data_IF_899654139972
#
_entry.id   IF_899654139972
#
_cell.length_a   1.000
_cell.length_b   1.000
_cell.length_c   1.000
_cell.angle_alpha   90.00
_cell.angle_beta   90.00
_cell.angle_gamma   90.00
#
_symmetry.space_group_name_H-M   'P 1'
#
loop_
_entity.id
_entity.type
_entity.pdbx_description
1 polymer ?
#
# COMPACT_ATOMS: atom_id res chain seq x y z
N UNK A 1 -32.42 -9.20 -3.50
CA UNK A 1 -31.47 -8.33 -4.17
C UNK A 1 -29.85 -9.16 -4.59
N UNK A 2 -30.02 -9.85 -5.90
CA UNK A 2 -28.83 -11.14 -6.41
C UNK A 2 -27.74 -9.74 -6.23
N UNK A 3 -27.01 -10.21 -4.58
CA UNK A 3 -25.76 -10.03 -4.61
C UNK A 3 -24.80 -10.21 -5.84
N UNK A 4 -24.24 -9.18 -6.71
CA UNK A 4 -22.95 -9.13 -7.76
C UNK A 4 -22.11 -9.74 -7.00
N UNK A 5 -21.39 -10.74 -7.53
CA UNK A 5 -20.26 -11.47 -6.91
C UNK A 5 -18.95 -10.43 -7.46
N UNK A 6 -17.99 -9.90 -6.08
CA UNK A 6 -16.96 -9.30 -6.68
C UNK A 6 -15.94 -9.87 -7.17
N UNK A 7 -16.00 -11.39 -7.91
CA UNK A 7 -15.01 -12.19 -7.67
C UNK A 7 -15.76 -13.12 -9.10
N UNK A 8 -14.94 -12.65 -10.14
CA UNK A 8 -15.36 -13.54 -11.38
C UNK A 8 -14.42 -14.69 -11.69
N UNK A 9 -14.73 -16.12 -11.92
CA UNK A 9 -13.90 -17.35 -12.32
C UNK A 9 -13.74 -17.20 -13.69
N UNK A 10 -12.80 -16.70 -14.84
CA UNK A 10 -12.26 -17.79 -15.61
C UNK A 10 -11.80 -18.58 -15.96
N UNK A 11 -11.66 -20.06 -16.68
CA UNK A 11 -10.69 -20.84 -17.24
C UNK A 11 -10.12 -20.61 -18.83
N UNK A 12 -9.00 -20.36 -18.53
CA UNK A 12 -8.56 -20.19 -19.90
C UNK A 12 -7.85 -21.60 -20.77
N UNK A 13 -7.89 -21.80 -21.75
CA UNK A 13 -7.99 -22.95 -22.85
C UNK A 13 -6.51 -23.23 -22.30
N UNK A 14 -5.32 -22.85 -21.47
CA UNK A 14 -4.18 -23.54 -21.09
C UNK A 14 -4.41 -24.06 -19.86
N UNK A 15 -5.84 -24.30 -19.49
CA UNK A 15 -6.40 -24.67 -18.10
C UNK A 15 -5.49 -23.84 -16.85
N UNK A 16 -5.46 -22.45 -17.10
CA UNK A 16 -5.31 -21.75 -16.36
C UNK A 16 -6.63 -20.84 -15.74
N UNK A 17 -6.89 -20.96 -14.17
CA UNK A 17 -7.60 -20.30 -14.10
C UNK A 17 -7.46 -18.79 -13.30
N UNK A 18 -8.49 -18.11 -13.71
CA UNK A 18 -7.90 -16.21 -13.81
C UNK A 18 -9.31 -15.84 -12.87
N UNK A 19 -9.07 -15.61 -11.89
CA UNK A 19 -9.92 -14.52 -10.95
C UNK A 19 -9.42 -13.59 -10.97
N UNK A 20 -10.61 -12.59 -10.99
CA UNK A 20 -11.09 -11.20 -11.54
C UNK A 20 -11.50 -10.78 -10.30
N UNK A 21 -10.69 -9.30 -9.49
CA UNK A 21 -11.60 -8.82 -8.47
C UNK A 21 -11.97 -7.34 -9.04
N UNK A 22 -13.37 -7.42 -8.76
CA UNK A 22 -14.13 -5.91 -8.99
C UNK A 22 -14.75 -5.80 -8.13
N UNK A 23 -14.98 -4.99 -6.96
CA UNK A 23 -15.72 -4.92 -5.85
C UNK A 23 -16.93 -3.37 -6.81
N UNK A 24 -18.28 -4.32 -6.87
CA UNK A 24 -19.14 -3.37 -7.73
C UNK A 24 -19.33 -2.20 -7.22
N UNK A 25 -19.23 -1.07 -7.89
CA UNK A 25 -20.21 0.18 -7.48
C UNK A 25 -18.74 0.68 -6.63
N UNK A 26 -17.63 0.30 -6.51
CA UNK A 26 -16.84 1.04 -5.69
C UNK A 26 -15.59 1.43 -6.69
N UNK A 27 -15.06 2.52 -6.62
CA UNK A 27 -13.70 2.83 -7.27
C UNK A 27 -12.54 1.79 -7.02
N UNK A 28 -12.86 1.09 -5.77
CA UNK A 28 -11.39 0.77 -4.95
C UNK A 28 -11.49 -0.86 -4.70
N UNK A 29 -11.07 -1.80 -4.62
CA UNK A 29 -11.32 -3.38 -4.40
C UNK A 29 -10.86 -3.17 -2.95
N UNK A 30 -12.04 -3.08 -2.12
CA UNK A 30 -11.43 -3.13 -0.17
C UNK A 30 -12.25 -4.98 0.13
N UNK A 31 -11.24 -5.63 0.73
CA UNK A 31 -11.73 -6.70 1.80
C UNK A 31 -12.84 -6.50 2.84
N UNK A 32 -14.27 -7.21 1.88
CA UNK A 32 -15.10 -6.78 2.83
C UNK A 32 -15.48 -8.23 3.44
N UNK A 33 -16.19 -8.66 4.31
CA UNK A 33 -16.67 -9.76 5.13
C UNK A 33 -17.07 -11.10 4.48
N UNK A 34 -18.24 -10.51 3.00
CA UNK A 34 -18.36 -11.52 2.30
C UNK A 34 -17.76 -12.47 1.20
N UNK A 35 -16.69 -11.49 0.90
CA UNK A 35 -15.44 -11.95 0.18
C UNK A 35 -14.73 -13.41 0.95
N UNK A 36 -14.96 -13.87 2.22
CA UNK A 36 -14.78 -15.02 2.38
C UNK A 36 -15.74 -16.16 2.03
N UNK A 37 -16.68 -15.66 2.25
CA UNK A 37 -17.33 -16.66 1.06
C UNK A 37 -17.62 -16.85 0.07
N UNK A 38 -17.53 -15.71 -0.67
CA UNK A 38 -17.24 -15.84 -1.96
C UNK A 38 -16.16 -16.41 -2.58
N UNK A 39 -14.84 -16.11 -1.99
CA UNK A 39 -13.20 -17.12 -1.91
C UNK A 39 -13.52 -18.56 -1.90
N UNK A 40 -14.26 -18.76 -0.88
CA UNK A 40 -14.01 -20.34 -0.70
C UNK A 40 -14.99 -20.85 -1.55
N UNK A 41 -16.38 -20.76 -1.95
CA UNK A 41 -16.78 -21.53 -3.15
C UNK A 41 -16.08 -21.36 -4.29
N UNK A 42 -15.39 -20.05 -4.43
CA UNK A 42 -14.54 -20.47 -5.68
C UNK A 42 -12.95 -21.28 -5.74
N UNK A 43 -12.90 -21.40 -4.55
CA UNK A 43 -11.60 -22.23 -4.06
C UNK A 43 -12.14 -23.80 -4.15
N UNK A 44 -13.47 -24.18 -3.76
CA UNK A 44 -13.89 -25.45 -4.19
C UNK A 44 -14.14 -25.92 -5.77
N UNK A 45 -14.65 -24.89 -6.51
CA UNK A 45 -14.58 -25.47 -7.86
C UNK A 45 -13.32 -25.28 -8.51
N UNK A 46 -11.87 -24.52 -7.72
CA UNK A 46 -11.17 -24.61 -8.04
C UNK A 46 -10.35 -26.05 -7.65
N UNK A 47 -10.20 -26.19 -6.59
CA UNK A 47 -10.41 -28.18 -6.31
C UNK A 47 -10.69 -28.98 -6.71
N UNK A 48 -12.25 -29.32 -7.15
CA UNK A 48 -12.81 -29.93 -7.96
C UNK A 48 -12.24 -29.83 -9.53
N UNK A 49 -11.95 -28.67 -10.13
CA UNK A 49 -11.67 -29.17 -11.57
C UNK A 49 -9.52 -29.33 -11.40
N UNK A 50 -9.49 -31.03 -11.30
CA UNK A 50 -8.40 -31.39 -11.76
C UNK A 50 -7.01 -31.15 -12.92
N UNK A 51 -7.80 -30.74 -14.19
CA UNK A 51 -7.96 -29.92 -14.97
C UNK A 51 -6.41 -28.54 -14.66
N UNK A 52 -6.95 -28.15 -14.11
CA UNK A 52 -6.52 -26.85 -13.59
C UNK A 52 -4.51 -26.89 -13.35
N UNK A 53 -4.12 -26.08 -13.97
CA UNK A 53 -2.29 -26.17 -14.33
C UNK A 53 -1.80 -25.23 -13.19
N UNK A 54 -2.67 -24.10 -12.98
CA UNK A 54 -2.53 -22.99 -12.20
C UNK A 54 -3.59 -21.87 -11.82
N UNK A 55 -3.49 -21.19 -10.93
CA UNK A 55 -4.79 -19.83 -10.89
C UNK A 55 -3.62 -18.42 -10.29
N UNK A 56 -4.64 -17.75 -11.30
CA UNK A 56 -4.14 -16.43 -11.12
C UNK A 56 -5.53 -15.09 -10.48
N UNK A 57 -4.82 -14.76 -9.62
CA UNK A 57 -5.60 -13.46 -8.72
C UNK A 57 -5.22 -12.21 -9.99
N UNK A 58 -6.32 -10.97 -10.61
CA UNK A 58 -5.85 -10.45 -10.72
C UNK A 58 -7.72 -9.39 -10.24
N UNK A 59 -6.68 -7.79 -10.68
CA UNK A 59 -7.54 -6.94 -10.32
C UNK A 59 -8.29 -6.00 -12.12
N UNK A 60 -9.32 -5.95 -11.86
CA UNK A 60 -10.23 -5.27 -13.53
C UNK A 60 -10.15 -3.73 -12.65
N UNK A 61 -9.72 -3.52 -11.67
CA UNK A 61 -9.76 -1.64 -11.17
C UNK A 61 -8.68 -1.25 -11.95
N UNK A 62 -8.38 -0.24 -12.39
CA UNK A 62 -7.46 0.39 -12.97
C UNK A 62 -6.25 1.31 -12.17
N UNK A 63 -6.60 0.66 -10.83
CA UNK A 63 -5.01 2.29 -10.24
C UNK A 63 -5.04 0.96 -8.84
N UNK A 64 -5.40 0.05 -8.47
CA UNK A 64 -5.64 -0.97 -7.63
C UNK A 64 -5.34 -2.68 -7.93
N UNK A 65 -4.89 -2.85 -6.94
CA UNK A 65 -5.39 -4.67 -6.76
C UNK A 65 -5.87 -4.69 -5.84
N UNK A 66 -5.54 -4.61 -4.50
CA UNK A 66 -6.89 -4.58 -3.21
C UNK A 66 -6.07 -3.33 -2.28
N UNK A 67 -6.71 -2.76 -1.85
CA UNK A 67 -6.54 -1.56 -1.11
C UNK A 67 -6.13 -1.65 0.14
N UNK A 68 -6.73 -2.63 0.85
CA UNK A 68 -7.32 -2.94 2.37
C UNK A 68 -8.26 -3.97 2.65
N UNK A 69 -8.40 -4.09 3.67
CA UNK A 69 -9.63 -4.15 4.47
C UNK A 69 -10.61 -3.11 4.22
N UNK A 70 -12.00 -3.27 4.51
CA UNK A 70 -12.97 -2.34 4.49
C UNK A 70 -12.95 -2.11 5.95
N UNK A 71 -12.79 -0.71 6.47
CA UNK A 71 -12.11 -0.26 8.02
C UNK A 71 -13.64 -0.31 8.55
N UNK A 72 -14.68 -0.27 7.79
CA UNK A 72 -16.31 -0.17 8.19
C UNK A 72 -16.85 -1.54 8.65
N UNK A 73 -16.01 -2.44 8.01
CA UNK A 73 -16.12 -3.87 8.98
C UNK A 73 -15.10 -4.03 10.37
N UNK A 74 -14.20 -3.37 10.23
CA UNK A 74 -14.02 -3.35 11.97
C UNK A 74 -14.36 -2.05 13.08
N UNK A 75 -15.15 -1.03 12.25
CA UNK A 75 -15.62 -0.20 12.89
C UNK A 75 -17.01 -0.90 13.35
N UNK A 76 -17.65 -1.98 12.49
CA UNK A 76 -18.67 -2.76 13.06
C UNK A 76 -18.77 -3.61 14.12
N UNK A 77 -17.39 -4.16 14.38
CA UNK A 77 -17.24 -5.45 15.42
C UNK A 77 -17.51 -4.10 16.77
N UNK A 78 -18.20 -5.37 17.63
CA UNK A 78 -18.88 -4.46 19.18
C UNK A 78 -17.84 -5.17 20.21
N UNK A 79 -16.91 -6.15 19.75
CA UNK A 79 -16.35 -6.76 20.59
C UNK A 79 -15.25 -7.72 20.58
N UNK A 80 -13.75 -7.37 21.29
CA UNK A 80 -12.40 -8.07 20.86
C UNK A 80 -12.58 -9.41 20.35
N UNK A 81 -13.51 -10.32 20.63
CA UNK A 81 -14.20 -11.31 20.13
C UNK A 81 -14.51 -11.04 18.63
N UNK A 82 -15.62 -10.77 18.26
CA UNK A 82 -15.87 -10.17 17.50
C UNK A 82 -14.49 -9.89 16.33
N UNK A 83 -13.89 -9.00 16.48
CA UNK A 83 -12.82 -8.74 15.58
C UNK A 83 -11.76 -9.84 15.66
N UNK A 84 -11.25 -10.75 16.44
CA UNK A 84 -10.54 -11.45 16.29
C UNK A 84 -11.22 -12.88 15.75
N UNK A 85 -12.24 -12.68 15.51
CA UNK A 85 -12.94 -13.73 14.50
C UNK A 85 -13.11 -13.73 13.10
N UNK A 86 -12.86 -12.48 12.74
CA UNK A 86 -12.82 -11.47 11.64
C UNK A 86 -11.25 -11.87 11.31
N UNK A 87 -10.60 -11.54 12.04
CA UNK A 87 -9.21 -12.07 11.47
C UNK A 87 -8.44 -13.28 11.33
N UNK A 88 -9.29 -14.35 12.46
CA UNK A 88 -9.25 -16.07 12.04
C UNK A 88 -10.29 -15.98 10.87
N UNK A 89 -10.89 -15.70 10.58
CA UNK A 89 -12.03 -16.02 9.41
C UNK A 89 -10.71 -15.36 7.89
N UNK A 90 -9.99 -14.32 8.04
CA UNK A 90 -9.19 -14.23 7.03
C UNK A 90 -8.22 -14.93 6.97
N UNK A 91 -7.34 -15.04 7.84
CA UNK A 91 -6.10 -16.11 8.44
C UNK A 91 -6.61 -17.26 7.30
N UNK A 92 -7.98 -18.47 7.60
CA UNK A 92 -8.37 -19.71 7.11
C UNK A 92 -8.66 -19.16 6.10
N UNK A 93 -9.25 -18.05 5.51
CA UNK A 93 -9.14 -18.07 3.51
C UNK A 93 -7.79 -17.87 3.19
N UNK A 94 -7.09 -17.34 3.87
CA UNK A 94 -5.16 -17.40 3.35
C UNK A 94 -4.88 -18.50 3.30
N UNK A 95 -5.06 -19.24 4.42
CA UNK A 95 -4.08 -20.83 4.44
C UNK A 95 -4.83 -21.85 3.51
N UNK A 96 -6.41 -21.45 3.31
CA UNK A 96 -6.43 -22.07 2.40
C UNK A 96 -6.35 -21.96 0.98
N UNK A 97 -5.90 -20.52 0.30
CA UNK A 97 -5.37 -20.18 -0.91
C UNK A 97 -3.86 -20.70 -0.94
N UNK A 98 -3.07 -20.81 0.17
CA UNK A 98 -1.67 -21.11 0.45
C UNK A 98 -1.73 -22.84 0.06
N UNK A 99 -2.79 -23.48 0.36
CA UNK A 99 -3.19 -25.28 0.50
C UNK A 99 -3.38 -25.37 -0.75
N UNK A 100 -3.81 -24.72 -1.51
CA UNK A 100 -4.55 -25.15 -3.10
C UNK A 100 -3.03 -25.84 -3.94
N UNK A 101 -3.28 -27.34 -4.13
CA UNK A 101 -2.30 -28.05 -4.99
C UNK A 101 -1.29 -27.97 -5.83
N UNK A 102 -2.19 -26.63 -6.97
CA UNK A 102 -1.60 -25.83 -7.90
C UNK A 102 -0.75 -24.50 -7.56
N UNK A 103 0.14 -24.04 -8.30
CA UNK A 103 0.91 -22.49 -8.56
C UNK A 103 -0.81 -21.75 -8.68
N UNK A 104 -0.58 -20.74 -7.21
CA UNK A 104 -1.62 -19.31 -7.37
C UNK A 104 -0.44 -18.32 -7.38
N UNK A 105 -0.93 -17.70 -8.44
CA UNK A 105 0.21 -15.96 -8.83
C UNK A 105 -0.96 -14.94 -8.10
N UNK A 106 -0.23 -14.37 -7.82
CA UNK A 106 -1.08 -12.83 -7.54
C UNK A 106 -0.16 -11.80 -8.45
N UNK A 107 -0.72 -11.24 -9.73
CA UNK A 107 -0.75 -10.79 -10.33
C UNK A 107 -1.23 -9.20 -10.44
N UNK A 108 -0.08 -8.40 -9.80
CA UNK A 108 -0.62 -7.05 -8.95
C UNK A 108 -0.39 -6.02 -10.08
N UNK A 109 -1.06 -5.16 -10.18
CA UNK A 109 -1.04 -3.54 -10.90
C UNK A 109 -2.18 -2.92 -9.94
N UNK A 110 -1.30 -1.35 -9.41
CA UNK A 110 -1.40 -0.79 -8.24
C UNK A 110 -1.58 -0.63 -7.07
N UNK A 111 -2.11 0.09 -5.89
CA UNK A 111 -2.46 -0.44 -4.41
C UNK A 111 -2.48 -2.18 -4.33
N UNK A 112 -1.79 -2.30 -3.80
CA UNK A 112 -1.75 -4.19 -3.13
C UNK A 112 -1.42 -3.26 -1.75
N UNK A 113 -2.12 -2.92 -0.84
CA UNK A 113 -2.21 -2.59 0.63
C UNK A 113 -2.95 -3.33 1.59
N UNK A 114 -2.57 -3.87 2.90
CA UNK A 114 -3.27 -4.40 3.87
C UNK A 114 -3.32 -5.71 3.51
N UNK A 115 -4.71 -6.15 4.03
CA UNK A 115 -5.25 -7.53 3.13
C UNK A 115 -5.15 -8.01 2.17
N UNK A 116 -4.96 -6.82 0.98
CA UNK A 116 -4.29 -6.98 -0.53
C UNK A 116 -3.13 -7.94 -0.61
N UNK A 117 -2.21 -6.98 0.44
CA UNK A 117 -1.01 -7.87 0.41
C UNK A 117 -1.16 -9.18 1.06
N UNK A 118 -1.84 -9.40 2.38
CA UNK A 118 -1.45 -10.70 2.78
C UNK A 118 -1.99 -11.75 1.98
N UNK A 119 -3.53 -11.38 0.80
CA UNK A 119 -3.75 -12.00 0.12
C UNK A 119 -2.51 -12.13 -1.08
N UNK A 120 -1.26 -11.15 -1.71
CA UNK A 120 -0.95 -11.79 -2.26
C UNK A 120 0.12 -12.60 -1.03
N UNK A 121 0.51 -12.17 -0.41
CA UNK A 121 1.38 -12.75 0.62
C UNK A 121 1.06 -14.81 0.71
N UNK A 122 -0.43 -14.94 0.56
CA UNK A 122 -0.89 -16.33 0.65
C UNK A 122 -0.43 -16.79 -0.54
N UNK A 123 -0.70 -16.19 -1.80
CA UNK A 123 -0.23 -17.01 -3.13
C UNK A 123 0.96 -17.58 -3.03
N UNK A 124 1.35 -18.36 -3.75
CA UNK A 124 2.83 -19.10 -3.98
C UNK A 124 4.02 -18.32 -5.04
N UNK A 125 3.53 -16.56 -5.57
CA UNK A 125 4.19 -16.30 -6.11
C UNK A 125 3.62 -14.77 -6.81
N UNK A 126 4.19 -13.84 -6.44
CA UNK A 126 4.05 -12.62 -6.65
C UNK A 126 4.42 -11.95 -8.28
N UNK A 127 3.68 -11.48 -8.76
CA UNK A 127 4.47 -10.39 -9.95
C UNK A 127 3.30 -8.78 -10.03
N UNK A 128 4.64 -8.07 -10.29
CA UNK A 128 3.87 -6.79 -10.01
C UNK A 128 4.16 -5.77 -11.33
N UNK A 129 3.62 -4.76 -11.24
CA UNK A 129 3.69 -3.76 -12.82
C UNK A 129 4.90 -2.85 -12.06
N UNK A 130 5.73 -2.26 -13.41
CA UNK A 130 6.69 -1.23 -13.03
C UNK A 130 5.50 0.03 -13.23
N UNK A 131 4.99 0.64 -12.55
CA UNK A 131 3.79 1.42 -12.20
C UNK A 131 4.15 2.09 -10.93
N UNK A 132 4.21 3.38 -11.46
CA UNK A 132 4.20 5.00 -10.22
C UNK A 132 3.12 4.39 -9.08
N UNK A 133 1.98 3.75 -9.78
CA UNK A 133 0.61 3.24 -8.86
C UNK A 133 0.78 2.23 -8.18
N UNK A 134 1.96 0.87 -8.83
CA UNK A 134 1.97 -0.17 -8.10
C UNK A 134 3.14 0.17 -6.46
N UNK A 135 2.21 0.06 -5.69
CA UNK A 135 2.85 0.20 -4.34
C UNK A 135 2.21 -1.04 -3.30
N UNK A 136 3.22 -1.55 -2.64
CA UNK A 136 2.70 -2.35 -1.72
C UNK A 136 3.28 -2.54 -0.24
N UNK A 137 2.65 -2.49 0.23
CA UNK A 137 2.83 -2.61 2.31
C UNK A 137 1.60 -2.75 3.21
N UNK A 138 1.87 -2.65 4.22
CA UNK A 138 0.97 -3.66 5.63
C UNK A 138 1.10 -2.09 6.58
N UNK A 139 -0.08 -0.84 5.95
CA UNK A 139 -0.18 0.64 6.61
C UNK A 139 -1.11 0.56 7.96
N UNK A 140 -1.07 -0.99 8.77
CA UNK A 140 -2.43 -1.28 9.73
C UNK A 140 -2.07 -0.11 10.92
N UNK A 141 -0.32 -0.23 11.26
CA UNK A 141 -0.23 0.56 12.43
C UNK A 141 -0.79 2.02 12.15
N UNK A 142 -1.12 2.75 10.92
CA UNK A 142 -1.30 3.54 11.11
C UNK A 142 -3.04 4.01 11.36
N UNK A 143 -3.74 2.96 11.53
CA UNK A 143 -5.01 2.67 12.03
C UNK A 143 -4.94 2.35 13.79
N UNK A 144 -3.68 1.95 14.01
CA UNK A 144 -3.71 1.34 15.01
C UNK A 144 -4.02 0.12 15.46
N UNK A 145 -3.65 -0.61 14.65
CA UNK A 145 -4.01 -1.91 14.56
C UNK A 145 -2.61 -2.94 13.77
N UNK A 146 -2.91 -4.18 13.55
CA UNK A 146 -1.66 -5.10 12.82
C UNK A 146 -2.24 -5.86 11.65
N UNK A 147 -1.18 -5.89 10.75
CA UNK A 147 -1.62 -7.07 9.92
C UNK A 147 -2.49 -8.37 10.49
N UNK A 148 -4.32 -8.58 10.14
CA UNK A 148 -4.71 -9.22 10.97
C UNK A 148 -5.21 -10.81 10.18
N UNK A 149 -4.53 -11.26 8.44
CA UNK A 149 -4.91 -12.24 7.93
C UNK A 149 -3.47 -12.78 7.71
N UNK A 150 -2.83 -12.65 8.33
CA UNK A 150 -1.42 -13.75 8.79
C UNK A 150 0.21 -12.67 8.12
N UNK A 151 -0.35 -11.23 7.77
CA UNK A 151 0.30 -10.55 7.52
C UNK A 151 2.04 -10.48 8.55
N UNK A 152 1.59 -10.42 9.83
CA UNK A 152 2.77 -10.69 10.66
C UNK A 152 3.57 -12.16 10.44
N UNK A 153 3.30 -12.47 9.94
CA UNK A 153 3.56 -14.36 9.76
C UNK A 153 4.08 -14.56 8.52
N UNK A 154 3.76 -14.07 7.60
CA UNK A 154 3.86 -14.35 6.21
C UNK A 154 5.31 -13.39 5.39
N UNK A 155 4.85 -12.12 5.82
CA UNK A 155 6.18 -11.41 5.46
C UNK A 155 7.51 -11.72 6.00
N UNK A 156 7.86 -11.67 7.59
CA UNK A 156 8.95 -11.85 8.23
C UNK A 156 9.50 -12.57 7.50
N UNK A 157 8.80 -13.79 7.32
CA UNK A 157 9.74 -15.08 6.25
C UNK A 157 9.56 -15.26 5.23
N UNK A 158 9.34 -14.18 4.70
CA UNK A 158 9.42 -14.20 2.63
C UNK A 158 10.55 -13.35 2.41
N UNK A 159 11.05 -11.93 3.52
CA UNK A 159 11.76 -10.86 3.01
C UNK A 159 12.88 -10.74 3.93
N UNK A 160 12.49 -11.15 5.38
CA UNK A 160 13.23 -11.31 6.23
C UNK A 160 13.06 -10.52 7.44
N UNK A 161 13.24 -10.67 9.18
CA UNK A 161 12.68 -9.92 9.94
C UNK A 161 12.18 -8.60 10.08
N UNK A 162 13.92 -7.93 9.48
CA UNK A 162 14.27 -6.49 9.54
C UNK A 162 13.53 -5.91 8.74
N UNK A 163 13.25 -6.63 7.46
CA UNK A 163 12.82 -5.86 6.15
C UNK A 163 10.97 -5.69 6.76
N UNK A 164 10.25 -6.85 7.38
CA UNK A 164 8.98 -6.75 7.58
C UNK A 164 8.86 -5.86 8.69
N UNK A 165 9.87 -6.05 10.17
CA UNK A 165 9.26 -5.14 11.07
C UNK A 165 9.02 -3.62 10.56
N UNK A 166 10.21 -2.94 9.46
CA UNK A 166 10.38 -1.92 9.11
C UNK A 166 8.79 -1.55 8.60
N UNK A 167 8.00 -2.40 7.65
CA UNK A 167 7.45 -2.39 6.54
C UNK A 167 6.16 -2.21 7.57
N UNK A 168 6.03 -3.18 8.64
CA UNK A 168 4.73 -3.09 9.35
C UNK A 168 4.79 -2.28 10.59
N UNK A 169 5.92 -1.74 11.07
CA UNK A 169 5.82 -0.70 12.55
C UNK A 169 5.78 0.80 11.71
N UNK A 170 6.06 1.16 10.14
CA UNK A 170 6.33 2.52 9.80
C UNK A 170 4.80 2.72 8.81
N UNK A 171 4.30 1.46 8.40
CA UNK A 171 3.47 1.26 7.44
C UNK A 171 4.10 1.62 5.94
N UNK A 172 5.41 1.46 6.09
CA UNK A 172 5.73 1.77 4.80
C UNK A 172 5.67 0.72 3.59
N UNK A 173 5.40 1.49 2.59
CA UNK A 173 5.33 1.01 1.21
C UNK A 173 6.01 0.86 0.37
N UNK A 174 6.38 -0.20 -0.06
CA UNK A 174 7.50 -0.73 -1.08
C UNK A 174 7.23 -0.49 -2.47
N UNK A 175 7.86 0.47 -3.65
CA UNK A 175 7.79 0.25 -4.86
C UNK A 175 7.83 -0.70 -6.00
N UNK A 176 7.65 -0.90 -6.98
CA UNK A 176 7.74 -2.49 -7.72
C UNK A 176 9.40 -2.85 -7.33
N UNK A 177 10.29 -1.88 -7.72
CA UNK A 177 11.96 -2.61 -7.98
C UNK A 177 11.99 -2.63 -6.61
N UNK A 178 11.55 -1.53 -5.73
CA UNK A 178 12.21 -1.83 -3.86
C UNK A 178 11.66 -3.59 -3.68
N UNK A 179 10.09 -3.72 -4.19
CA UNK A 179 9.46 -4.84 -3.64
C UNK A 179 10.26 -6.13 -4.21
N UNK A 180 10.71 -6.14 -5.51
CA UNK A 180 11.70 -7.06 -6.07
C UNK A 180 13.03 -7.48 -5.75
N UNK A 181 14.04 -5.90 -5.09
CA UNK A 181 14.97 -6.02 -4.60
C UNK A 181 14.72 -6.97 -3.32
N UNK A 182 14.12 -6.53 -2.59
CA UNK A 182 13.84 -7.54 -0.94
C UNK A 182 13.29 -8.65 -1.06
N UNK A 183 12.88 -9.38 -2.04
CA UNK A 183 11.80 -10.59 -2.60
C UNK A 183 10.53 -10.72 -1.87
N UNK A 184 9.39 -9.51 -2.09
CA UNK A 184 8.89 -9.19 -1.79
C UNK A 184 7.69 -9.79 -2.82
N UNK A 185 8.07 -9.36 -4.08
CA UNK A 185 7.62 -9.76 -5.53
C UNK A 185 8.91 -10.58 -6.05
N UNK A 186 8.19 -11.55 -6.79
CA UNK A 186 9.33 -12.65 -8.12
C UNK A 186 9.44 -11.56 -9.25
N UNK A 187 8.61 -11.00 -9.47
CA UNK A 187 9.24 -10.01 -11.17
C UNK A 187 8.61 -8.89 -11.20
N UNK A 188 8.52 -8.23 -12.05
CA UNK A 188 7.98 -6.72 -12.03
C UNK A 188 8.17 -6.85 -13.76
N UNK A 189 7.10 -6.25 -14.34
CA UNK A 189 6.93 -6.59 -15.38
C UNK A 189 6.13 -5.17 -16.45
N UNK A 190 6.01 -4.66 -17.72
CA UNK A 190 4.96 -3.75 -18.03
C UNK A 190 3.24 -4.46 -17.72
N UNK A 191 2.83 -3.11 -17.77
CA UNK A 191 0.86 -3.73 -16.94
C UNK A 191 0.50 -4.19 -18.20
N UNK A 192 0.67 -4.30 -19.57
CA UNK A 192 0.50 -4.83 -21.11
C UNK A 192 0.86 -6.19 -21.19
N UNK A 193 2.00 -6.76 -20.20
CA UNK A 193 1.62 -8.23 -20.17
C UNK A 193 1.77 -8.71 -18.69
N UNK A 194 0.87 -7.99 -18.09
CA UNK A 194 0.96 -8.50 -16.79
C UNK A 194 0.69 -10.01 -16.23
N UNK A 195 -1.05 -10.07 -17.15
CA UNK A 195 -1.73 -11.67 -16.74
C UNK A 195 -0.80 -12.42 -17.55
N UNK A 196 -0.36 -12.41 -19.01
CA UNK A 196 0.60 -13.73 -19.66
C UNK A 196 1.63 -14.11 -18.74
N UNK A 197 1.98 -12.78 -18.56
CA UNK A 197 3.48 -13.50 -17.29
C UNK A 197 2.66 -14.11 -16.22
N UNK A 198 1.77 -13.45 -16.02
CA UNK A 198 1.23 -14.26 -14.45
C UNK A 198 0.72 -16.09 -15.01
N UNK A 199 0.32 -16.05 -16.03
CA UNK A 199 0.19 -16.93 -16.72
C UNK A 199 0.82 -18.35 -16.98
N UNK A 200 2.33 -17.70 -17.69
CA UNK A 200 3.53 -18.08 -17.90
C UNK A 200 4.41 -18.99 -16.16
N UNK A 201 4.13 -17.81 -15.90
CA UNK A 201 4.63 -17.91 -13.81
C UNK A 201 3.53 -19.57 -13.59
N UNK A 202 2.53 -19.54 -13.59
CA UNK A 202 1.48 -20.07 -13.22
C UNK A 202 1.78 -21.23 -13.98
N UNK A 203 1.96 -21.84 -15.17
CA UNK A 203 2.53 -23.13 -15.88
C UNK A 203 3.68 -23.36 -15.95
N UNK A 204 4.29 -22.67 -15.19
CA UNK A 204 5.64 -23.29 -15.02
C UNK A 204 6.16 -24.08 -13.51
N UNK A 205 5.15 -24.32 -12.85
CA UNK A 205 4.79 -24.94 -11.37
C UNK A 205 4.71 -24.32 -10.31
N UNK A 206 5.24 -24.71 -9.50
CA UNK A 206 5.55 -24.37 -7.47
C UNK A 206 7.20 -23.98 -7.95
N UNK A 207 7.39 -23.12 -8.11
CA UNK A 207 9.10 -22.35 -7.90
C UNK A 207 9.78 -22.66 -6.44
N UNK A 208 10.69 -23.38 -6.01
CA UNK A 208 11.40 -23.16 -4.92
C UNK A 208 11.44 -21.99 -4.12
N UNK A 209 11.04 -21.80 -2.83
CA UNK A 209 10.83 -20.56 -2.02
C UNK A 209 13.17 -19.99 -2.26
N UNK A 210 13.09 -18.56 -2.88
CA UNK A 210 14.39 -17.99 -2.88
C UNK A 210 14.81 -18.02 -1.50
N UNK A 211 15.92 -18.25 -0.87
CA UNK A 211 16.23 -18.10 0.15
C UNK A 211 16.79 -16.91 0.78
N UNK A 212 16.62 -16.55 2.01
CA UNK A 212 16.79 -15.30 2.79
C UNK A 212 18.68 -14.88 2.75
N UNK A 213 18.79 -13.77 2.48
CA UNK A 213 19.96 -12.92 2.55
C UNK A 213 20.77 -13.21 3.58
N UNK A 214 22.05 -14.02 3.81
CA UNK A 214 22.63 -14.72 4.73
C UNK A 214 22.52 -13.83 6.37
N UNK A 215 22.41 -12.44 6.12
CA UNK A 215 22.27 -11.29 7.37
C UNK A 215 20.84 -11.74 8.08
N UNK A 216 19.66 -11.56 7.16
CA UNK A 216 18.39 -11.96 7.52
C UNK A 216 18.55 -13.31 8.26
N UNK A 217 19.19 -14.44 7.49
CA UNK A 217 19.05 -15.79 8.50
C UNK A 217 20.38 -15.54 9.98
N UNK A 218 20.69 -14.69 10.00
CA UNK A 218 21.67 -14.73 11.00
C UNK A 218 20.34 -13.97 12.38
N UNK A 219 20.32 -12.99 11.66
CA UNK A 219 19.30 -12.28 12.85
C UNK A 219 17.96 -12.98 12.91
N UNK A 220 17.45 -13.79 12.06
CA UNK A 220 16.52 -14.76 12.50
C UNK A 220 17.04 -15.75 13.31
N UNK A 221 18.59 -16.08 13.64
CA UNK A 221 18.85 -17.11 14.88
C UNK A 221 18.67 -16.46 16.52
N UNK A 222 18.35 -17.34 17.09
CA UNK A 222 17.84 -16.85 18.60
C UNK A 222 18.60 -15.69 19.23
N UNK A 223 20.06 -15.52 19.35
CA UNK A 223 20.33 -14.58 19.84
C UNK A 223 20.60 -13.27 18.96
N UNK A 224 20.55 -13.33 17.69
CA UNK A 224 20.23 -12.13 16.43
C UNK A 224 18.78 -11.91 16.99
N UNK A 225 17.89 -12.57 16.85
CA UNK A 225 16.64 -12.56 17.21
C UNK A 225 16.22 -11.23 18.19
N UNK A 226 16.99 -11.51 19.48
CA UNK A 226 16.40 -11.36 20.81
C UNK A 226 17.21 -9.90 20.58
N UNK A 227 18.64 -9.79 19.71
CA UNK A 227 19.38 -8.02 19.93
C UNK A 227 18.04 -7.37 19.20
N UNK A 228 17.40 -8.28 17.86
CA UNK A 228 16.68 -7.17 16.89
C UNK A 228 15.58 -6.95 17.64
N UNK A 229 14.98 -7.77 18.36
CA UNK A 229 13.67 -7.17 18.90
C UNK A 229 13.73 -6.13 20.54
N UNK A 230 14.84 -6.44 21.06
CA UNK A 230 15.12 -5.09 22.15
C UNK A 230 15.45 -3.85 21.30
N UNK A 231 16.50 -3.70 20.09
CA UNK A 231 17.04 -2.34 19.38
C UNK A 231 15.41 -2.06 18.75
N UNK A 232 14.82 -3.02 18.50
CA UNK A 232 13.42 -2.70 17.41
C UNK A 232 12.44 -2.02 18.50
N UNK A 233 12.35 -3.02 19.96
CA UNK A 233 11.66 -2.13 21.02
C UNK A 233 11.87 -1.16 21.28
N UNK A 234 12.96 -0.67 21.72
CA UNK A 234 13.93 0.25 22.47
C UNK A 234 13.42 1.75 21.39
N UNK A 235 13.96 1.67 19.98
CA UNK A 235 13.42 2.36 19.12
C UNK A 235 12.27 2.68 18.53
N UNK A 236 11.04 1.62 18.90
CA UNK A 236 9.67 1.72 19.02
C UNK A 236 9.31 2.95 20.08
N UNK A 237 9.78 2.57 21.18
CA UNK A 237 9.10 3.26 22.53
C UNK A 237 9.71 5.00 21.74
N UNK A 238 10.99 4.92 22.07
CA UNK A 238 11.60 6.39 21.66
C UNK A 238 10.47 7.11 20.84
N UNK A 239 9.86 6.96 19.55
CA UNK A 239 9.35 7.10 18.97
C UNK A 239 7.52 7.33 19.13
N UNK A 240 7.11 6.43 19.42
CA UNK A 240 5.62 6.27 20.29
C UNK A 240 5.72 6.96 21.62
N UNK A 241 6.84 6.86 22.40
CA UNK A 241 6.54 7.65 23.48
C UNK A 241 5.16 6.67 24.37
N UNK A 242 5.61 5.22 24.23
CA UNK A 242 4.28 4.51 25.13
C UNK A 242 2.82 4.77 24.53
N UNK A 243 2.91 5.69 23.64
CA UNK A 243 1.31 6.08 23.63
C UNK A 243 0.62 5.05 22.42
N UNK A 244 1.25 4.68 21.41
CA UNK A 244 0.71 3.75 20.28
C UNK A 244 0.63 1.99 20.66
N UNK A 245 -0.20 1.33 21.38
CA UNK A 245 0.12 -0.09 22.02
C UNK A 245 0.19 -0.86 20.52
N UNK A 246 -0.28 -0.94 19.36
CA UNK A 246 -0.04 -1.25 18.05
C UNK A 246 1.06 -1.78 17.79
N UNK A 247 2.18 -0.81 17.66
CA UNK A 247 3.46 -1.11 17.48
C UNK A 247 4.42 -1.79 18.58
N UNK A 248 4.31 -2.24 19.65
CA UNK A 248 5.02 -3.28 20.78
C UNK A 248 3.93 -4.60 20.58
N UNK A 249 2.52 -4.41 19.96
CA UNK A 249 1.78 -6.20 20.02
C UNK A 249 2.32 -6.45 19.05
N UNK A 250 2.63 -5.87 17.78
CA UNK A 250 3.58 -5.87 16.72
C UNK A 250 4.83 -6.78 16.69
N UNK A 251 5.37 -6.34 17.80
CA UNK A 251 7.09 -6.87 18.14
C UNK A 251 6.25 -8.36 18.85
N UNK A 252 5.63 -8.24 19.77
CA UNK A 252 4.98 -9.14 20.18
C UNK A 252 4.89 -10.45 19.63
N UNK A 253 3.85 -10.29 18.86
CA UNK A 253 3.21 -11.07 17.88
C UNK A 253 4.63 -11.87 16.71
N UNK A 254 5.19 -11.09 16.13
CA UNK A 254 6.14 -11.53 15.45
C UNK A 254 6.84 -12.52 16.13
N UNK A 255 7.74 -12.05 17.46
CA UNK A 255 8.62 -12.74 18.40
C UNK A 255 8.14 -14.25 18.39
N UNK A 256 6.66 -14.04 19.03
CA UNK A 256 5.80 -15.51 19.50
C UNK A 256 5.54 -16.12 18.06
N UNK A 257 5.63 -15.65 16.72
CA UNK A 257 5.35 -16.70 15.79
C UNK A 257 6.88 -16.97 15.07
N UNK A 258 7.44 -16.05 15.26
CA UNK A 258 9.05 -17.19 15.13
C UNK A 258 9.62 -18.21 16.17
N UNK A 259 9.15 -17.43 17.41
CA UNK A 259 9.53 -17.92 18.50
C UNK A 259 9.06 -20.17 18.93
N UNK A 260 7.72 -19.71 18.70
CA UNK A 260 7.03 -20.76 19.22
C UNK A 260 6.37 -21.29 17.85
N UNK A 261 6.53 -20.93 16.76
CA UNK A 261 5.98 -21.66 15.41
C UNK A 261 4.77 -20.44 14.44
N UNK A 262 4.62 -20.97 13.66
CA UNK A 262 3.60 -20.14 12.75
C UNK A 262 2.22 -20.65 13.16
N UNK A 263 1.45 -21.57 13.92
CA UNK A 263 0.41 -21.72 14.91
C UNK A 263 0.34 -20.70 15.32
N UNK A 264 1.11 -20.89 16.63
CA UNK A 264 0.96 -20.04 17.70
C UNK A 264 1.43 -17.94 17.89
N UNK A 265 1.90 -17.78 16.54
CA UNK A 265 1.48 -16.62 15.49
C UNK A 265 0.50 -16.60 15.04
N UNK A 266 -0.34 -17.07 14.40
CA UNK A 266 -1.39 -16.76 13.81
C UNK A 266 -2.38 -16.71 15.30
N UNK A 267 -2.24 -17.53 16.28
CA UNK A 267 -3.54 -17.43 17.32
C UNK A 267 -3.14 -15.74 17.56
N UNK A 268 -1.77 -15.71 18.34
CA UNK A 268 -1.41 -14.08 19.12
C UNK A 268 -2.06 -13.25 18.35
N UNK A 269 -1.72 -13.23 16.62
CA UNK A 269 -2.10 -12.23 15.48
C UNK A 269 -3.27 -12.06 15.59
N UNK A 270 -4.06 -12.85 15.47
CA UNK A 270 -5.64 -12.96 15.75
C UNK A 270 -6.39 -11.93 17.18
N UNK A 271 -6.04 -12.54 18.24
CA UNK A 271 -6.32 -12.23 19.06
C UNK A 271 -5.65 -10.85 19.49
N UNK A 272 -4.55 -10.16 19.45
CA UNK A 272 -3.84 -8.89 19.46
C UNK A 272 -4.60 -8.23 18.10
N UNK A 273 -5.09 -8.65 16.82
CA UNK A 273 -6.02 -7.42 16.76
C UNK A 273 -7.10 -7.12 16.52
N UNK A 274 -7.91 -8.40 17.30
CA UNK A 274 -9.28 -8.18 18.33
C UNK A 274 -9.17 -7.38 19.37
N UNK A 275 -8.20 -7.55 20.07
CA UNK A 275 -7.83 -6.36 21.08
C UNK A 275 -7.56 -5.19 21.07
N UNK A 276 -6.52 -5.03 19.97
CA UNK A 276 -6.14 -3.16 19.32
C UNK A 276 -7.25 -2.83 18.58
N UNK A 277 -7.83 -3.14 17.75
CA UNK A 277 -9.19 -3.06 17.65
C UNK A 277 -10.38 -2.02 18.59
N UNK A 278 -10.40 -2.75 19.76
CA UNK A 278 -11.34 -1.92 20.71
C UNK A 278 -10.28 -1.19 21.35
N UNK A 279 -9.25 -0.49 21.04
CA UNK A 279 -8.55 0.38 21.50
C UNK A 279 -8.91 1.47 21.45
N UNK A 280 -8.97 2.86 22.67
CA UNK A 280 -9.31 3.97 22.33
C UNK A 280 -8.47 4.67 21.23
N UNK A 281 -6.98 4.21 20.86
CA UNK A 281 -5.81 4.98 20.06
C UNK A 281 -6.46 4.62 18.64
N UNK A 282 -6.99 3.30 18.63
CA UNK A 282 -6.94 2.22 17.44
C UNK A 282 -8.69 3.22 16.71
N UNK A 283 -9.43 3.34 17.48
CA UNK A 283 -10.85 3.93 17.25
C UNK A 283 -10.42 5.27 16.70
N UNK A 284 -9.39 6.08 17.53
CA UNK A 284 -9.21 7.75 16.81
C UNK A 284 -8.48 7.49 15.89
N UNK A 285 -7.63 6.74 15.85
CA UNK A 285 -7.00 7.01 13.96
C UNK A 285 -7.86 6.63 13.13
N UNK A 286 -8.31 5.91 13.07
CA UNK A 286 -9.55 4.99 12.30
C UNK A 286 -10.78 6.48 11.88
N UNK A 287 -11.16 7.26 13.09
CA UNK A 287 -11.81 8.24 12.91
C UNK A 287 -10.74 9.41 12.29
N UNK A 288 -9.90 9.56 12.34
CA UNK A 288 -9.42 10.45 11.74
C UNK A 288 -8.83 9.84 10.16
N UNK A 289 -8.72 8.51 10.17
CA UNK A 289 -8.54 8.15 8.96
C UNK A 289 -10.04 8.84 7.57
N UNK A 290 -11.21 8.46 8.29
CA UNK A 290 -12.39 8.80 7.49
C UNK A 290 -12.44 10.36 7.40
N UNK A 291 -12.53 10.79 8.60
CA UNK A 291 -12.76 12.31 8.80
C UNK A 291 -11.45 12.68 7.65
N UNK A 292 -10.45 12.29 7.14
CA UNK A 292 -9.21 12.69 6.58
C UNK A 292 -9.84 12.27 4.86
N UNK A 293 -10.77 11.54 4.64
CA UNK A 293 -10.93 10.79 3.40
C UNK A 293 -12.37 11.57 2.84
N UNK A 294 -13.26 11.85 4.15
CA UNK A 294 -14.66 12.63 3.83
C UNK A 294 -13.93 14.25 3.17
N UNK A 295 -12.95 15.20 4.04
CA UNK A 295 -12.17 16.60 3.67
C UNK A 295 -11.79 16.41 2.30
N UNK A 296 -11.58 15.10 1.47
CA UNK A 296 -10.96 14.88 0.40
C UNK A 296 -11.87 15.06 -0.40
N UNK A 297 -12.93 14.45 -0.15
CA UNK A 297 -14.05 14.63 -1.09
C UNK A 297 -14.97 15.48 -0.84
N UNK A 298 -15.23 16.45 0.20
CA UNK A 298 -16.00 17.61 0.37
C UNK A 298 -15.27 18.55 -0.33
N UNK A 299 -16.42 19.60 -1.60
CA UNK A 299 -16.06 20.00 -2.35
C UNK A 299 -15.92 21.55 -1.72
N UNK A 300 -16.29 21.58 -0.72
CA UNK A 300 -16.30 23.04 0.13
C UNK A 300 -17.21 23.92 -0.31
N UNK A 301 -17.99 23.82 -1.28
CA UNK A 301 -19.23 24.80 -1.84
C UNK A 301 -20.33 23.97 -2.69
N UNK A 302 -21.21 24.13 -2.62
CA UNK A 302 -22.23 23.57 -4.06
C UNK A 302 -21.53 24.16 -5.69
N UNK A 303 -20.88 25.57 -5.69
CA UNK A 303 -20.87 25.92 -6.84
C UNK A 303 -19.64 24.91 -7.52
N UNK A 304 -19.84 24.80 -8.87
CA UNK A 304 -19.11 24.18 -9.47
C UNK A 304 -17.86 24.80 -9.71
N UNK A 305 -16.53 24.37 -9.71
CA UNK A 305 -14.96 24.87 -9.78
C UNK A 305 -14.65 25.55 -11.07
N UNK A 306 -14.53 26.93 -11.13
CA UNK A 306 -13.89 27.23 -12.48
C UNK A 306 -12.75 26.10 -12.81
N UNK A 307 -12.57 26.25 -14.18
CA UNK A 307 -11.30 25.62 -14.98
C UNK A 307 -9.99 26.68 -14.54
N UNK A 308 -8.97 25.49 -13.87
CA UNK A 308 -8.12 26.25 -13.62
C UNK A 308 -6.67 25.80 -14.75
N UNK A 309 -5.98 26.65 -15.78
CA UNK A 309 -5.10 26.68 -16.45
C UNK A 309 -3.64 27.11 -15.86
N UNK A 310 -3.87 28.17 -15.51
CA UNK A 310 -2.44 28.63 -14.81
C UNK A 310 -2.79 29.23 -13.55
N UNK A 311 -1.84 29.32 -12.69
CA UNK A 311 -1.69 29.86 -11.55
C UNK A 311 -0.24 31.17 -11.74
N UNK A 312 -0.99 32.30 -10.73
CA UNK A 312 -0.22 33.10 -9.97
C UNK A 312 0.41 33.09 -8.54
N UNK A 313 1.69 33.05 -8.27
CA UNK A 313 2.05 33.32 -6.72
C UNK A 313 2.76 34.47 -6.38
N UNK A 314 2.36 35.54 -5.70
CA UNK A 314 2.96 36.38 -5.29
C UNK A 314 3.56 36.25 -4.09
N UNK A 315 5.46 36.26 -4.15
CA UNK A 315 6.05 35.97 -3.17
C UNK A 315 7.18 34.86 -3.39
N UNK A 316 8.45 34.88 -3.73
CA UNK A 316 9.06 33.48 -3.94
C UNK A 316 9.63 32.72 -3.04
N UNK A 317 9.44 33.53 -1.92
CA UNK A 317 9.81 32.71 -0.16
C UNK A 317 9.55 31.88 0.08
N UNK A 318 9.82 31.33 1.07
CA UNK A 318 10.05 29.90 1.33
C UNK A 318 8.23 29.37 1.25
N UNK A 319 7.23 30.18 1.51
CA UNK A 319 5.85 29.42 1.84
C UNK A 319 5.19 29.52 -0.06
N UNK A 320 5.76 30.79 -0.84
CA UNK A 320 5.53 30.94 -2.08
C UNK A 320 6.21 29.92 -3.34
N UNK A 321 7.50 29.32 -2.88
CA UNK A 321 8.29 28.49 -3.42
C UNK A 321 7.48 27.00 -3.20
N UNK A 322 6.77 27.06 -1.74
CA UNK A 322 6.46 25.53 -1.72
C UNK A 322 5.22 25.53 -2.21
N UNK A 323 4.22 26.62 -2.57
CA UNK A 323 3.16 26.50 -3.41
C UNK A 323 3.32 26.55 -4.91
N UNK A 324 4.13 27.09 -5.09
CA UNK A 324 4.41 26.76 -6.72
C UNK A 324 5.02 25.11 -6.88
N UNK A 325 5.61 24.34 -6.25
CA UNK A 325 6.20 23.66 -5.97
C UNK A 325 5.13 22.75 -6.05
N UNK A 326 4.27 22.31 -5.15
CA UNK A 326 2.32 21.98 -4.95
C UNK A 326 2.01 22.12 -6.42
N UNK A 327 1.56 23.02 -6.70
CA UNK A 327 0.80 23.64 -7.81
C UNK A 327 1.16 23.03 -9.45
N UNK A 328 2.46 23.23 -9.49
CA UNK A 328 3.37 21.84 -10.46
C UNK A 328 3.06 21.14 -10.55
N UNK A 329 4.03 20.23 -9.23
CA UNK A 329 3.95 18.76 -9.09
C UNK A 329 2.96 18.07 -9.13
N UNK A 330 1.85 18.43 -8.45
CA UNK A 330 0.41 17.88 -8.06
C UNK A 330 -0.81 18.16 -9.15
N UNK A 331 -0.75 19.74 -8.72
CA UNK A 331 -1.90 19.87 -9.72
C UNK A 331 -1.86 20.14 -10.97
N UNK A 332 -0.58 19.96 -11.39
CA UNK A 332 -0.30 20.05 -13.08
C UNK A 332 -0.08 20.85 -13.85
N UNK A 333 -0.35 22.32 -13.37
CA UNK A 333 -0.52 23.36 -13.76
C UNK A 333 0.70 24.52 -14.02
N UNK A 334 0.75 25.25 -14.78
CA UNK A 334 2.00 26.03 -15.09
C UNK A 334 1.57 27.47 -13.64
N UNK A 335 3.00 27.79 -13.24
CA UNK A 335 2.70 28.63 -12.42
C UNK A 335 4.20 29.48 -12.62
N UNK A 336 3.36 31.15 -12.58
CA UNK A 336 4.41 32.39 -12.56
C UNK A 336 4.30 33.03 -11.22
N UNK A 337 5.62 33.00 -10.64
CA UNK A 337 6.25 33.64 -9.33
C UNK A 337 6.47 35.63 -9.46
N UNK A 338 5.56 35.91 -8.75
CA UNK A 338 6.35 37.35 -8.99
C UNK A 338 6.72 37.82 -7.29
N UNK A 339 7.85 38.17 -7.44
CA UNK A 339 8.77 38.73 -6.43
C UNK A 339 9.34 39.84 -6.84
N UNK A 340 9.71 40.78 -5.52
CA UNK A 340 10.29 42.23 -5.39
C UNK A 340 11.96 42.11 -6.14
N UNK A 341 12.59 40.93 -5.76
CA UNK A 341 13.95 40.75 -6.64
C UNK A 341 13.73 39.27 -6.94
N UNK A 342 14.79 39.17 -7.85
CA UNK A 342 15.42 37.75 -8.17
C UNK A 342 15.67 36.93 -7.58
N UNK A 343 15.95 37.29 -6.18
CA UNK A 343 16.53 36.26 -5.00
C UNK A 343 15.65 35.43 -4.83
N UNK A 344 14.65 36.24 -4.41
CA UNK A 344 13.07 35.07 -3.77
C UNK A 344 12.60 34.34 -4.87
N UNK A 345 13.13 34.83 -6.47
CA UNK A 345 12.54 33.57 -7.61
C UNK A 345 13.31 32.79 -7.64
N UNK A 346 14.73 32.76 -7.67
CA UNK A 346 15.46 31.86 -7.30
C UNK A 346 15.94 31.04 -6.37
N UNK A 347 15.24 31.43 -5.01
CA UNK A 347 14.65 30.43 -4.05
C UNK A 347 13.84 29.46 -4.17
N UNK A 348 12.57 30.06 -4.81
CA UNK A 348 11.90 29.29 -4.93
C UNK A 348 11.73 28.17 -6.31
N UNK A 349 12.82 28.11 -7.30
CA UNK A 349 13.44 27.37 -8.55
C UNK A 349 14.43 26.49 -7.75
N UNK A 350 15.06 26.56 -6.83
CA UNK A 350 15.79 25.76 -5.74
C UNK A 350 15.45 25.36 -4.80
N UNK A 351 14.69 25.49 -4.20
CA UNK A 351 13.41 25.04 -3.74
C UNK A 351 12.48 22.91 -4.16
N UNK A 352 11.82 24.56 -5.61
CA UNK A 352 11.58 23.08 -5.96
C UNK A 352 12.42 22.18 -7.01
N UNK A 353 13.79 22.37 -7.25
CA UNK A 353 14.46 21.48 -8.03
C UNK A 353 15.34 20.37 -6.63
N UNK A 354 15.34 20.96 -5.46
CA UNK A 354 15.90 20.30 -4.48
C UNK A 354 15.24 19.23 -4.10
N UNK A 355 13.53 19.61 -4.01
CA UNK A 355 12.53 18.51 -3.48
C UNK A 355 12.31 17.68 -4.53
N UNK A 356 11.96 17.92 -6.18
CA UNK A 356 12.23 16.74 -7.64
C UNK A 356 13.27 16.16 -7.66
N UNK A 357 14.51 16.69 -7.39
CA UNK A 357 15.62 15.54 -7.73
C UNK A 357 16.15 14.92 -6.55
N UNK A 358 15.36 15.17 -5.52
CA UNK A 358 15.27 14.06 -4.22
C UNK A 358 14.72 13.05 -4.44
N UNK A 359 13.45 13.38 -5.06
CA UNK A 359 12.95 11.72 -5.65
C UNK A 359 13.85 11.68 -7.00
N UNK A 360 14.00 12.04 -7.58
CA UNK A 360 14.99 11.56 -8.78
C UNK A 360 16.20 10.09 -8.33
N UNK A 361 16.97 10.99 -7.40
CA UNK A 361 17.83 10.47 -6.52
C UNK A 361 17.40 8.92 -5.54
N UNK A 362 16.18 9.22 -5.73
CA UNK A 362 15.24 7.87 -4.46
C UNK A 362 14.50 7.14 -5.05
N UNK A 363 14.48 7.31 -6.76
CA UNK A 363 14.04 6.80 -8.62
C UNK A 363 12.37 6.54 -8.17
N UNK A 364 12.07 7.79 -7.47
CA UNK A 364 10.64 8.24 -7.40
C UNK A 364 10.06 8.63 -8.91
N UNK A 365 10.90 9.19 -9.44
CA UNK A 365 10.56 9.80 -10.61
C UNK A 365 11.59 10.25 -11.50
N UNK A 366 11.33 9.98 -13.34
CA UNK A 366 12.87 10.16 -14.07
C UNK A 366 12.82 11.36 -14.35
N UNK A 367 14.97 11.66 -14.65
CA UNK A 367 14.91 13.04 -14.50
C UNK A 367 14.16 14.07 -15.77
N UNK A 368 13.72 13.55 -16.45
CA UNK A 368 12.50 14.06 -17.37
C UNK A 368 11.65 14.45 -16.59
N UNK A 369 11.00 14.12 -15.74
CA UNK A 369 9.89 14.30 -15.44
C UNK A 369 10.11 14.94 -14.13
N UNK A 370 11.06 15.19 -13.69
CA UNK A 370 12.04 16.54 -12.96
C UNK A 370 11.78 17.52 -13.95
N UNK A 371 12.22 17.59 -15.05
CA UNK A 371 12.89 19.05 -15.91
C UNK A 371 11.40 18.83 -16.59
N UNK A 372 10.77 18.53 -16.75
CA UNK A 372 8.96 18.54 -17.43
C UNK A 372 8.24 19.32 -16.08
N UNK A 373 8.58 19.35 -15.07
CA UNK A 373 7.44 19.71 -13.75
C UNK A 373 8.43 21.10 -13.90
N UNK A 374 9.69 21.06 -13.46
CA UNK A 374 10.37 22.46 -13.11
C UNK A 374 10.18 23.84 -14.22
N UNK A 375 10.06 23.24 -15.45
CA UNK A 375 9.76 23.97 -16.64
C UNK A 375 8.34 24.59 -16.66
N UNK A 376 7.40 23.98 -15.52
CA UNK A 376 6.20 24.60 -15.40
C UNK A 376 6.29 25.67 -14.19
N UNK A 377 7.09 25.93 -13.69
CA UNK A 377 7.30 26.85 -12.18
C UNK A 377 8.60 27.85 -13.45
N UNK A 378 7.83 29.14 -13.50
CA UNK A 378 8.54 30.60 -14.01
C UNK A 378 8.49 31.81 -12.99
N UNK A 379 9.37 32.80 -13.27
CA UNK A 379 9.28 33.92 -12.39
C UNK A 379 9.37 35.48 -13.28
N UNK A 380 9.11 35.95 -12.50
CA UNK A 380 9.20 37.49 -13.13
C UNK A 380 9.16 38.50 -11.70
N UNK A 381 9.98 39.77 -11.96
CA UNK A 381 10.21 40.89 -10.72
C UNK A 381 9.11 41.86 -11.06
N UNK A 382 8.00 42.05 -12.43
CA UNK A 382 6.61 42.93 -12.45
C UNK A 382 5.44 41.86 -12.45
N UNK A 383 4.74 42.28 -12.90
CA UNK A 383 3.55 41.16 -13.53
C UNK A 383 3.18 40.81 -14.76
N UNK A 384 4.42 40.56 -15.57
CA UNK A 384 4.26 40.22 -16.76
C UNK A 384 3.93 38.47 -16.86
N UNK A 385 2.84 38.73 -17.84
CA UNK A 385 2.33 37.25 -17.93
C UNK A 385 1.35 36.78 -16.25
N UNK A 386 0.63 37.83 -16.06
CA UNK A 386 -0.57 37.58 -15.02
C UNK A 386 -1.52 37.62 -15.65
N UNK A 387 -1.87 38.66 -16.57
CA UNK A 387 -3.12 38.46 -17.64
C UNK A 387 -3.83 37.29 -17.54
N UNK A 388 -3.32 36.52 -17.95
CA UNK A 388 -3.72 35.15 -18.38
C UNK A 388 -3.67 33.69 -16.83
N UNK A 389 -3.83 34.60 -15.91
CA UNK A 389 -3.78 33.84 -14.73
C UNK A 389 -5.13 33.88 -14.32
N UNK A 390 -5.62 32.33 -14.18
CA UNK A 390 -7.14 31.98 -13.51
C UNK A 390 -7.34 32.48 -12.50
N UNK A 391 -6.09 32.17 -11.22
CA UNK A 391 -5.87 32.37 -10.08
C UNK A 391 -4.38 32.82 -9.09
N UNK A 392 -4.51 34.11 -8.54
CA UNK A 392 -3.13 34.70 -7.98
C UNK A 392 -2.93 34.33 -6.27
N UNK A 393 -2.28 33.52 -5.87
CA UNK A 393 -2.18 33.57 -4.54
C UNK A 393 -1.50 34.26 -4.17
N UNK A 394 -1.71 35.37 -2.88
CA UNK A 394 -1.02 36.07 -2.13
C UNK A 394 -0.81 35.88 -0.85
N UNK A 395 -0.08 35.75 -0.36
CA UNK A 395 0.60 36.15 1.22
C UNK A 395 0.10 37.82 1.65
N UNK A 396 -0.14 37.92 3.05
CA UNK A 396 0.35 39.50 3.41
C UNK A 396 1.77 39.23 3.77
N UNK A 397 2.88 40.12 2.51
CA UNK A 397 3.98 40.21 3.21
C UNK A 397 4.55 40.80 4.25
#
# INVERSE_FOLDING_TARGET
MDTTSAFNLVVRLDNVAVITIDVPDEKMNTLKAEFGVQVREMLKHVRENKALRGLVFISAKPDNFIAGADINMIARAQSAQEAEALARQGQQVMAEIHALPIPVIAAIHGACLGGGLELALACHSRICTDDAKTVLGLPEVQLGLLPGSGGTQRLPRLVGVSTALEMILTGKQLRARQALKVGLVDEVVPQAILLDAAVERALKGRQAKRPLPVRERILAGPLGRAVLFKLAGKKTEQKTRGNYPAAKRILEVIETGLSQGASSGYAAEAKAFGELAMTPQSQALRNIFFASTEVKKDPGSDAAPAPLQAVGVLGGGLMGGGIAFVTASKGKLPVRIKDINAKGINHALQYSWQNLDRKVKRRHIKASERDKTLAMITGTTDYSGFRHRDLVIGGRV
#
